data_IF_817039418498
#
_entry.id   IF_817039418498
#
_cell.length_a   1.000
_cell.length_b   1.000
_cell.length_c   1.000
_cell.angle_alpha   90.00
_cell.angle_beta   90.00
_cell.angle_gamma   90.00
#
_symmetry.space_group_name_H-M   'P 1'
#
loop_
_entity.id
_entity.type
_entity.pdbx_description
1 polymer ?
#
# COMPACT_ATOMS: atom_id res chain seq x y z
N UNK A 1 -23.14 -6.60 17.73
CA UNK A 1 -23.36 -6.86 16.63
C UNK A 1 -23.04 -8.07 15.84
N UNK A 2 -23.91 -8.39 15.00
CA UNK A 2 -24.32 -9.56 14.36
C UNK A 2 -22.48 -9.60 13.55
N UNK A 3 -22.20 -10.79 13.58
CA UNK A 3 -20.77 -10.92 12.89
C UNK A 3 -20.98 -10.95 11.54
N UNK A 4 -21.86 -11.31 10.63
CA UNK A 4 -22.80 -11.08 9.08
C UNK A 4 -22.55 -9.42 8.89
N UNK A 5 -23.50 -8.89 9.73
CA UNK A 5 -23.58 -7.41 9.80
C UNK A 5 -22.08 -6.74 10.03
N UNK A 6 -21.20 -6.82 10.60
CA UNK A 6 -19.39 -6.28 10.78
C UNK A 6 -18.68 -6.71 9.74
N UNK A 7 -18.93 -8.04 8.75
CA UNK A 7 -18.49 -8.10 7.81
C UNK A 7 -19.26 -7.62 6.50
N UNK A 8 -20.31 -6.88 6.22
CA UNK A 8 -21.18 -6.12 5.47
C UNK A 8 -20.71 -4.36 5.71
N UNK A 9 -20.25 -4.38 6.94
CA UNK A 9 -20.16 -2.81 7.07
C UNK A 9 -18.45 -3.05 6.83
N UNK A 10 -17.65 -3.48 7.22
CA UNK A 10 -16.10 -3.49 6.75
C UNK A 10 -16.36 -3.40 4.72
N UNK A 11 -17.27 -4.47 4.05
CA UNK A 11 -17.02 -4.25 2.89
C UNK A 11 -17.70 -3.21 2.20
N UNK A 12 -18.70 -2.42 2.78
CA UNK A 12 -18.95 -1.10 2.59
C UNK A 12 -18.03 0.11 2.93
N UNK A 13 -16.96 0.07 4.02
CA UNK A 13 -16.41 0.73 4.15
C UNK A 13 -14.89 0.60 3.27
N UNK A 14 -14.56 -0.67 2.86
CA UNK A 14 -13.29 -0.94 1.83
C UNK A 14 -14.27 -0.36 0.41
N UNK A 15 -15.22 -0.04 -0.03
CA UNK A 15 -15.56 0.35 -0.99
C UNK A 15 -15.76 1.99 -0.59
N UNK A 16 -16.19 2.57 0.32
CA UNK A 16 -15.89 3.93 0.60
C UNK A 16 -14.34 4.30 0.04
N UNK A 17 -13.37 3.54 0.63
CA UNK A 17 -12.20 3.85 0.83
C UNK A 17 -11.27 3.41 -0.43
N UNK A 18 -12.43 2.76 -0.93
CA UNK A 18 -11.85 2.69 -2.59
C UNK A 18 -12.35 3.36 -3.86
N UNK A 19 -12.78 3.91 -3.36
CA UNK A 19 -13.60 5.50 -4.41
C UNK A 19 -12.49 6.46 -3.49
N UNK A 20 -12.35 6.64 -2.57
CA UNK A 20 -11.56 7.78 -1.80
C UNK A 20 -10.23 7.68 -2.63
N UNK A 21 -9.53 6.70 -2.65
CA UNK A 21 -8.15 6.76 -3.16
C UNK A 21 -8.59 6.20 -4.71
N UNK A 22 -9.25 6.14 -5.39
CA UNK A 22 -9.60 6.81 -6.68
C UNK A 22 -9.77 8.03 -6.93
N UNK A 23 -10.12 8.91 -6.20
CA UNK A 23 -10.40 10.08 -6.66
C UNK A 23 -9.25 11.04 -6.20
N UNK A 24 -8.29 10.58 -4.96
CA UNK A 24 -7.15 10.81 -4.49
C UNK A 24 -5.60 10.31 -5.88
N UNK A 25 -6.18 9.29 -5.95
CA UNK A 25 -4.98 9.23 -7.29
C UNK A 25 -4.88 10.04 -8.51
N UNK A 26 -6.57 10.54 -8.95
CA UNK A 26 -6.90 11.24 -9.94
C UNK A 26 -6.45 12.39 -9.79
N UNK A 27 -6.32 13.05 -8.61
CA UNK A 27 -6.04 14.35 -8.02
C UNK A 27 -4.07 14.57 -7.81
N UNK A 28 -3.74 13.41 -7.46
CA UNK A 28 -2.15 12.97 -7.42
C UNK A 28 -1.54 13.57 -8.72
N UNK A 29 -1.75 12.57 -10.22
CA UNK A 29 -1.74 12.35 -11.32
C UNK A 29 -1.90 14.17 -11.92
N UNK A 30 -3.39 14.88 -11.42
CA UNK A 30 -3.21 15.82 -11.59
C UNK A 30 -2.53 17.25 -11.23
N UNK A 31 -1.59 17.08 -9.78
CA UNK A 31 -1.24 17.90 -9.33
C UNK A 31 0.53 17.86 -8.68
N UNK A 32 0.87 16.25 -9.58
CA UNK A 32 2.37 15.95 -9.73
C UNK A 32 3.49 17.25 -9.15
N UNK A 33 3.26 17.84 -10.47
CA UNK A 33 4.26 18.81 -10.99
C UNK A 33 4.12 20.08 -10.11
N UNK A 34 3.20 20.19 -9.45
CA UNK A 34 2.74 21.16 -8.12
C UNK A 34 2.58 21.53 -7.24
N UNK A 35 2.62 19.67 -6.77
CA UNK A 35 3.27 19.41 -4.82
C UNK A 35 4.85 19.94 -5.22
N UNK A 36 5.69 18.94 -5.93
CA UNK A 36 6.99 19.27 -6.13
C UNK A 36 7.50 20.32 -5.64
N UNK A 37 7.01 21.70 -5.91
CA UNK A 37 7.52 22.73 -5.58
C UNK A 37 7.69 22.98 -4.13
N UNK A 38 6.78 22.53 -3.41
CA UNK A 38 6.76 22.82 -1.96
C UNK A 38 7.30 21.39 -1.01
N UNK A 39 8.28 21.13 -0.37
CA UNK A 39 8.73 19.96 0.35
C UNK A 39 7.99 19.53 1.10
N UNK A 40 7.31 20.05 2.22
CA UNK A 40 6.37 20.06 2.98
C UNK A 40 5.12 19.04 2.65
N UNK A 41 4.59 19.92 1.46
CA UNK A 41 3.59 19.82 0.73
C UNK A 41 3.45 18.53 0.43
N UNK A 42 4.74 18.16 -0.22
CA UNK A 42 4.95 16.81 -1.31
C UNK A 42 5.09 15.52 -0.05
N UNK A 43 5.79 15.94 0.86
CA UNK A 43 5.75 14.63 1.96
C UNK A 43 4.27 14.53 2.45
N UNK A 44 3.50 15.45 2.89
CA UNK A 44 2.04 14.94 3.00
C UNK A 44 1.54 14.18 2.40
N UNK A 45 1.47 14.69 1.01
CA UNK A 45 0.88 14.02 -0.11
C UNK A 45 0.79 12.63 -0.45
N UNK A 46 2.37 12.33 -0.46
CA UNK A 46 2.79 11.03 -0.69
C UNK A 46 2.60 10.18 0.64
N UNK A 47 2.99 10.87 1.67
CA UNK A 47 2.32 10.07 3.28
C UNK A 47 0.85 9.54 3.04
N UNK A 48 -0.29 10.47 2.97
CA UNK A 48 -1.72 10.33 2.83
C UNK A 48 -1.70 9.56 1.66
N UNK A 49 -1.14 9.29 0.37
CA UNK A 49 -1.40 8.19 -0.35
C UNK A 49 -0.86 6.44 0.11
N UNK A 50 0.34 7.19 0.23
CA UNK A 50 0.94 5.61 1.46
C UNK A 50 -0.17 5.17 2.62
N UNK A 51 -0.48 5.88 3.51
CA UNK A 51 -1.61 5.30 4.43
C UNK A 51 -2.95 5.16 4.09
N UNK A 52 -3.20 5.86 2.93
CA UNK A 52 -4.23 5.28 2.29
C UNK A 52 -4.25 3.52 1.48
N UNK A 53 -3.32 3.25 0.73
CA UNK A 53 -2.72 1.87 0.19
C UNK A 53 -3.11 1.05 1.12
N UNK A 54 -2.29 1.45 2.20
CA UNK A 54 -2.01 0.65 3.39
C UNK A 54 -3.26 0.32 4.31
N UNK A 55 -3.99 1.24 4.59
CA UNK A 55 -5.66 1.37 5.02
C UNK A 55 -6.57 0.46 4.34
N UNK A 56 -6.62 0.07 2.93
CA UNK A 56 -7.30 -0.50 1.88
C UNK A 56 -6.49 -1.89 2.20
N UNK A 57 -4.97 -1.89 2.20
CA UNK A 57 -5.07 -3.37 2.16
C UNK A 57 -5.28 -3.95 4.17
N UNK A 58 -5.18 -3.37 4.77
CA UNK A 58 -5.57 -3.79 6.28
C UNK A 58 -7.50 -4.15 6.21
N UNK A 59 -8.11 -3.15 5.91
CA UNK A 59 -9.49 -3.51 5.41
C UNK A 59 -10.10 -4.31 4.69
N UNK A 60 -9.52 -4.44 3.84
CA UNK A 60 -9.33 -5.60 2.34
C UNK A 60 -9.23 -7.21 2.99
N UNK A 61 -7.98 -7.11 3.98
CA UNK A 61 -7.28 -8.31 4.50
C UNK A 61 -8.60 -8.59 5.76
N UNK A 62 -9.08 -7.48 6.36
CA UNK A 62 -9.79 -7.88 7.41
C UNK A 62 -11.10 -8.74 7.45
N UNK A 63 -11.64 -7.50 5.83
CA UNK A 63 -13.19 -7.84 5.19
C UNK A 63 -12.53 -9.83 5.02
N UNK A 64 -11.99 -9.83 4.20
CA UNK A 64 -11.19 -11.18 3.59
C UNK A 64 -11.65 -12.15 4.63
N UNK A 65 -10.86 -11.65 6.15
CA UNK A 65 -10.51 -12.89 6.72
C UNK A 65 -11.89 -13.27 7.71
N UNK A 66 -12.96 -12.13 7.81
CA UNK A 66 -14.29 -11.81 8.08
C UNK A 66 -15.53 -12.88 7.21
N UNK A 67 -15.15 -12.34 5.99
CA UNK A 67 -15.86 -13.57 5.08
C UNK A 67 -15.81 -15.21 4.66
N UNK A 68 -14.74 -15.23 5.32
CA UNK A 68 -13.81 -16.71 4.86
C UNK A 68 -14.45 -17.35 6.14
N UNK A 69 -14.60 -16.66 7.44
CA UNK A 69 -15.32 -17.18 8.41
C UNK A 69 -16.32 -17.53 8.67
N UNK A 70 -16.93 -16.26 8.53
CA UNK A 70 -18.20 -16.32 8.55
C UNK A 70 -19.28 -16.49 7.18
N UNK A 71 -18.80 -16.91 5.88
CA UNK A 71 -19.54 -17.36 4.99
C UNK A 71 -19.53 -18.56 4.26
N UNK A 72 -17.99 -19.15 4.79
CA UNK A 72 -17.14 -20.35 3.84
C UNK A 72 -17.21 -21.57 4.54
N UNK A 73 -17.92 -22.60 3.83
CA UNK A 73 -17.80 -23.70 4.67
C UNK A 73 -16.15 -24.32 5.40
N UNK A 74 -16.01 -25.08 6.43
CA UNK A 74 -14.12 -25.18 6.93
C UNK A 74 -14.09 -26.46 6.70
N UNK A 75 -13.71 -25.77 5.38
CA UNK A 75 -12.95 -27.06 4.39
C UNK A 75 -11.34 -26.66 4.69
N UNK A 76 -10.69 -27.52 3.83
CA UNK A 76 -8.91 -27.32 3.93
C UNK A 76 -8.27 -26.41 3.04
N UNK A 77 -9.13 -26.37 1.96
CA UNK A 77 -8.92 -25.36 0.99
C UNK A 77 -8.66 -23.73 1.26
N UNK A 78 -9.77 -23.70 1.95
CA UNK A 78 -10.67 -21.84 1.67
C UNK A 78 -9.88 -21.34 2.83
N UNK A 79 -9.45 -21.80 3.81
CA UNK A 79 -8.88 -21.88 5.20
C UNK A 79 -6.62 -21.78 4.80
N UNK A 80 -6.41 -21.80 3.70
CA UNK A 80 -5.02 -21.75 3.33
C UNK A 80 -4.40 -20.77 3.52
N UNK A 81 -4.88 -19.77 2.98
CA UNK A 81 -4.55 -18.14 3.74
C UNK A 81 -4.24 -17.65 4.70
N UNK A 82 -5.10 -18.39 5.73
CA UNK A 82 -5.26 -18.40 7.51
C UNK A 82 -4.55 -18.91 7.81
N UNK A 83 -4.16 -20.25 7.34
CA UNK A 83 -3.32 -21.04 7.97
C UNK A 83 -1.55 -20.35 7.62
N UNK A 84 -1.28 -19.84 6.76
CA UNK A 84 0.00 -19.25 6.07
C UNK A 84 0.53 -18.18 6.03
N UNK A 85 -0.02 -16.97 6.95
CA UNK A 85 -0.33 -15.59 6.84
C UNK A 85 1.05 -15.33 6.54
N UNK A 86 2.43 -15.63 6.53
CA UNK A 86 3.41 -15.60 6.53
C UNK A 86 3.57 -15.55 4.77
N UNK A 87 3.48 -16.49 4.02
CA UNK A 87 3.78 -16.82 2.86
C UNK A 87 3.02 -16.56 1.99
N UNK A 88 1.46 -15.70 2.26
CA UNK A 88 0.75 -15.11 1.70
C UNK A 88 1.28 -13.83 1.78
N UNK A 89 1.47 -13.12 2.61
CA UNK A 89 2.03 -11.61 3.20
C UNK A 89 3.48 -11.53 2.09
N UNK A 90 3.94 -12.10 2.57
CA UNK A 90 5.56 -12.00 1.10
C UNK A 90 5.42 -12.36 -0.56
N UNK A 91 4.39 -13.03 -1.32
CA UNK A 91 3.58 -13.41 -1.78
C UNK A 91 3.17 -11.91 -2.46
N UNK A 92 2.37 -11.17 -1.78
CA UNK A 92 1.15 -10.73 -2.35
C UNK A 92 2.00 -8.68 -1.92
N UNK A 93 3.08 -9.00 -0.81
CA UNK A 93 3.93 -7.77 -0.68
C UNK A 93 4.98 -7.70 -2.01
N UNK A 94 5.70 -8.92 -2.68
CA UNK A 94 6.21 -9.00 -3.85
C UNK A 94 5.59 -8.60 -5.02
N UNK A 95 3.77 -9.07 -5.11
CA UNK A 95 3.10 -8.40 -6.05
C UNK A 95 3.03 -6.91 -6.15
N UNK A 96 2.43 -6.41 -4.99
CA UNK A 96 2.50 -4.95 -4.78
C UNK A 96 4.05 -4.04 -5.47
N UNK A 97 4.93 -4.57 -4.92
CA UNK A 97 6.19 -3.82 -5.27
C UNK A 97 6.37 -3.88 -7.24
N UNK A 98 5.94 -5.14 -7.18
CA UNK A 98 6.47 -5.05 -9.08
C UNK A 98 4.91 -4.66 -9.58
N UNK A 99 3.95 -4.60 -9.14
CA UNK A 99 2.87 -3.20 -9.73
C UNK A 99 3.24 -1.73 -9.80
N UNK A 100 4.06 -1.65 -8.61
CA UNK A 100 4.48 -0.43 -7.97
C UNK A 100 5.78 0.33 -9.21
N UNK A 101 6.27 -0.61 -9.14
CA UNK A 101 7.41 -0.49 -10.29
C UNK A 101 6.75 0.05 -11.89
N UNK A 102 6.10 -1.20 -12.06
CA UNK A 102 5.13 -1.35 -13.49
C UNK A 102 4.70 0.29 -13.94
N UNK A 103 3.61 0.82 -12.73
CA UNK A 103 3.27 2.10 -12.46
C UNK A 103 3.96 3.19 -12.35
N UNK A 104 5.25 3.23 -12.01
CA UNK A 104 6.10 4.34 -12.18
C UNK A 104 6.87 4.14 -13.30
N UNK A 105 7.12 3.15 -14.41
CA UNK A 105 7.42 3.20 -15.58
C UNK A 105 6.53 4.24 -16.32
N UNK A 106 5.00 3.70 -16.36
CA UNK A 106 3.94 4.17 -17.01
C UNK A 106 4.24 5.96 -16.90
N UNK A 107 4.26 6.05 -15.76
CA UNK A 107 3.90 7.53 -15.21
C UNK A 107 5.25 8.24 -15.90
N UNK A 108 6.19 8.03 -15.79
CA UNK A 108 7.38 9.01 -16.30
C UNK A 108 7.99 9.26 -17.29
N UNK A 109 7.43 8.00 -18.29
CA UNK A 109 7.75 8.00 -19.58
C UNK A 109 6.86 8.06 -20.93
N UNK A 110 5.23 7.34 -20.18
CA UNK A 110 4.43 6.80 -21.55
C UNK A 110 4.35 5.81 -22.08
N UNK A 111 5.60 5.45 -22.18
CA UNK A 111 5.88 3.78 -22.83
C UNK A 111 6.84 2.93 -22.14
N UNK A 112 6.57 1.50 -21.98
CA UNK A 112 7.55 0.65 -21.21
C UNK A 112 9.17 0.60 -21.71
N UNK A 113 9.83 1.92 -21.41
CA UNK A 113 11.51 2.27 -21.88
C UNK A 113 12.56 1.13 -20.91
N UNK A 114 13.06 -0.50 -21.27
CA UNK A 114 13.54 -0.84 -21.06
C UNK A 114 14.62 -0.02 -20.35
N UNK A 115 15.14 0.69 -20.98
CA UNK A 115 16.57 1.39 -20.90
C UNK A 115 16.67 2.50 -19.71
N UNK A 116 15.57 3.40 -19.49
CA UNK A 116 15.08 3.90 -18.12
C UNK A 116 14.72 3.70 -16.97
N UNK A 117 13.92 1.83 -17.00
CA UNK A 117 13.80 0.73 -15.95
C UNK A 117 14.67 0.88 -15.08
N UNK A 118 15.82 0.77 -15.42
CA UNK A 118 16.70 -0.03 -14.42
C UNK A 118 17.21 1.04 -13.11
N UNK A 119 17.10 2.58 -13.93
CA UNK A 119 17.41 3.89 -13.17
C UNK A 119 16.59 4.16 -11.96
N UNK A 120 14.83 4.04 -12.71
CA UNK A 120 13.47 4.18 -11.83
C UNK A 120 13.45 2.92 -11.22
N UNK A 121 13.44 1.62 -11.08
CA UNK A 121 13.51 0.42 -10.41
C UNK A 121 15.04 1.08 -9.27
N UNK A 122 16.27 1.52 -9.50
CA UNK A 122 17.37 1.47 -8.60
C UNK A 122 16.98 2.68 -7.82
N UNK A 123 16.69 3.53 -8.27
CA UNK A 123 15.76 4.43 -7.42
C UNK A 123 14.51 4.69 -6.45
N UNK A 124 13.86 3.66 -7.34
CA UNK A 124 12.59 3.16 -6.27
C UNK A 124 13.05 2.04 -5.48
N UNK A 125 13.95 1.81 -5.45
CA UNK A 125 14.19 0.18 -4.68
C UNK A 125 14.40 0.40 -3.66
N UNK A 126 14.95 1.37 -2.91
CA UNK A 126 14.85 1.84 -1.12
C UNK A 126 13.92 1.87 -0.68
N UNK A 127 12.68 3.23 -1.32
CA UNK A 127 11.81 3.00 -0.73
C UNK A 127 10.73 2.12 -1.52
N UNK A 128 10.58 1.11 -1.94
CA UNK A 128 9.68 -0.08 -2.03
C UNK A 128 10.16 -0.99 -1.23
N UNK A 129 11.51 -1.07 -0.22
CA UNK A 129 11.76 -1.91 0.14
C UNK A 129 10.95 -1.65 1.83
N UNK A 130 11.24 -0.28 1.66
CA UNK A 130 10.77 -0.20 3.62
C UNK A 130 9.48 -0.17 2.97
N UNK A 131 8.48 0.71 2.26
CA UNK A 131 7.06 0.25 2.12
C UNK A 131 6.62 -1.11 2.18
N UNK A 132 7.34 -1.87 1.10
CA UNK A 132 6.93 -3.39 1.30
C UNK A 132 6.91 -4.28 2.24
N UNK A 133 7.93 -3.56 3.56
CA UNK A 133 7.75 -4.37 5.05
C UNK A 133 6.94 -4.01 5.90
N UNK A 134 6.52 -2.36 5.66
CA UNK A 134 5.18 -1.95 5.97
C UNK A 134 4.08 -2.63 5.52
N UNK A 135 3.88 -3.14 4.25
CA UNK A 135 2.81 -3.74 3.29
C UNK A 135 2.87 -5.22 4.24
N UNK A 136 4.45 -5.90 4.27
CA UNK A 136 4.48 -7.55 4.74
C UNK A 136 3.68 -7.24 6.23
N UNK A 137 4.19 -6.34 7.30
CA UNK A 137 3.63 -6.09 8.44
C UNK A 137 2.30 -6.18 9.16
N UNK A 138 1.51 -5.50 8.00
CA UNK A 138 0.16 -4.94 7.62
C UNK A 138 -0.84 -6.36 7.58
N UNK A 139 -0.09 -6.83 6.42
CA UNK A 139 -0.68 -8.32 6.06
C UNK A 139 -0.50 -9.61 7.01
N UNK A 140 0.48 -9.57 7.40
CA UNK A 140 0.65 -10.75 8.30
C UNK A 140 0.80 -10.06 9.90
N UNK A 141 0.20 -8.98 10.28
CA UNK A 141 -0.27 -8.84 11.71
C UNK A 141 -1.65 -8.93 11.19
N UNK A 142 -2.26 -8.80 10.34
CA UNK A 142 -3.84 -8.40 10.49
C UNK A 142 -4.40 -10.27 10.33
N UNK A 143 -3.84 -10.88 9.16
CA UNK A 143 -4.12 -12.22 8.83
C UNK A 143 -4.13 -12.88 10.12
N UNK A 144 -2.80 -12.77 11.29
CA UNK A 144 -2.82 -13.49 12.18
C UNK A 144 -3.70 -13.09 13.09
N UNK A 145 -4.35 -11.88 12.72
CA UNK A 145 -5.70 -11.28 14.10
C UNK A 145 -4.71 -10.60 15.23
N UNK A 146 -3.62 -10.15 14.93
CA UNK A 146 -2.50 -9.88 16.34
C UNK A 146 -2.50 -8.39 16.13
N UNK A 147 -3.41 -7.75 15.25
CA UNK A 147 -3.35 -5.96 14.50
C UNK A 147 -3.76 -5.19 15.89
N UNK A 148 -2.64 -4.99 16.81
CA UNK A 148 -2.87 -3.66 17.70
C UNK A 148 -2.74 -2.10 17.09
N UNK A 149 -3.32 -1.55 17.51
CA UNK A 149 -2.79 0.18 17.50
C UNK A 149 -1.86 0.82 18.14
N UNK A 150 -0.72 -0.33 18.52
CA UNK A 150 0.96 0.07 18.83
C UNK A 150 0.88 0.06 17.44
N UNK A 151 1.08 -1.13 17.22
CA UNK A 151 1.66 -2.05 15.70
C UNK A 151 1.34 -1.12 14.31
N UNK A 152 -0.09 -0.67 14.44
CA UNK A 152 -1.09 0.12 13.83
C UNK A 152 -0.16 1.69 13.40
N UNK A 153 0.13 2.03 14.62
CA UNK A 153 0.98 3.69 14.56
C UNK A 153 2.62 3.23 14.53
N UNK A 154 3.18 1.92 14.79
CA UNK A 154 4.38 1.57 14.19
C UNK A 154 4.42 1.23 12.30
N UNK A 155 3.44 0.97 12.13
CA UNK A 155 3.46 0.77 10.33
C UNK A 155 3.61 2.05 9.73
N UNK A 156 2.16 2.62 10.33
CA UNK A 156 2.11 4.10 9.76
C UNK A 156 3.37 5.13 9.86
N UNK A 157 4.40 5.26 10.65
CA UNK A 157 5.62 5.39 11.21
C UNK A 157 6.53 5.12 10.25
N UNK A 158 6.45 3.36 9.64
CA UNK A 158 7.49 3.04 8.64
C UNK A 158 7.35 3.76 7.33
N UNK A 159 5.68 3.96 6.87
CA UNK A 159 5.42 5.33 6.03
C UNK A 159 5.38 6.19 5.70
N UNK A 160 5.68 6.96 7.05
CA UNK A 160 6.33 8.27 7.39
C UNK A 160 7.31 8.47 6.90
N UNK A 161 8.75 7.70 7.32
CA UNK A 161 9.83 7.65 7.06
C UNK A 161 9.91 7.83 5.41
N UNK A 162 9.41 6.13 5.17
CA UNK A 162 9.30 6.44 3.32
C UNK A 162 8.85 7.60 2.77
N UNK A 163 7.97 7.96 3.44
CA UNK A 163 7.52 9.64 2.46
C UNK A 163 8.44 10.95 2.46
N UNK A 164 9.11 11.21 3.55
CA UNK A 164 10.92 11.87 4.12
C UNK A 164 11.17 11.58 2.90
N UNK A 165 11.63 10.13 2.89
CA UNK A 165 13.22 9.51 2.18
C UNK A 165 12.68 9.64 0.69
N UNK A 166 11.56 9.30 -0.29
CA UNK A 166 11.19 9.66 -0.97
C UNK A 166 11.37 10.95 -1.78
N UNK A 167 10.65 11.67 -1.09
CA UNK A 167 10.95 13.57 -1.09
C UNK A 167 11.79 14.13 -1.02
N UNK A 168 12.96 13.28 -0.11
CA UNK A 168 14.32 13.82 -0.28
C UNK A 168 15.35 13.27 -1.34
N UNK A 169 14.86 12.02 -1.73
CA UNK A 169 15.66 11.77 -2.97
C UNK A 169 15.21 12.38 -4.35
N UNK A 170 13.84 12.60 -4.29
CA UNK A 170 12.95 13.53 -5.53
C UNK A 170 13.78 15.09 -5.61
N UNK A 171 14.09 15.46 -4.71
CA UNK A 171 14.59 17.05 -4.19
C UNK A 171 16.33 16.46 -4.89
N UNK A 172 16.91 15.65 -4.31
CA UNK A 172 18.24 15.73 -4.55
C UNK A 172 18.42 15.25 -5.80
N UNK A 173 17.91 14.28 -7.01
CA UNK A 173 17.82 14.50 -8.40
C UNK A 173 17.80 15.63 -9.25
N UNK A 174 16.49 16.50 -8.77
CA UNK A 174 16.59 17.43 -9.31
C UNK A 174 17.61 18.93 -9.17
N UNK A 175 17.88 18.34 -8.10
CA UNK A 175 19.49 19.52 -7.93
C UNK A 175 20.55 19.20 -8.40
N UNK A 176 20.68 17.59 -8.97
CA UNK A 176 22.40 17.11 -9.33
C UNK A 176 21.53 17.17 -11.15
N UNK A 177 20.62 17.36 -12.01
CA UNK A 177 20.05 17.49 -13.37
C UNK A 177 19.41 18.85 -13.42
#
# INVERSE_FOLDING_TARGET
MDQKKRTVILGLVFLALLAFAYVENMSFFGSVGNVFLNPPLAVLFVFVHNVLVVSLILIGMTFYVGLVLNFFPQRKIEYVVLHNPRVFAFVFTLMIIFISILRASMLVYGQVFLNTLVFVILLSTPNAVIEGYGIFKTIEKTLERKMTLKALAAIYLIFFVAAVIEVGYVYLLRAVV
#
